data_IF_888857270478
#
_entry.id   IF_888857270478
#
_cell.length_a   1.000
_cell.length_b   1.000
_cell.length_c   1.000
_cell.angle_alpha   90.00
_cell.angle_beta   90.00
_cell.angle_gamma   90.00
#
_symmetry.space_group_name_H-M   'P 1'
#
loop_
_entity.id
_entity.type
_entity.pdbx_description
1 polymer ?
#
# COMPACT_ATOMS: atom_id res chain seq x y z
N UNK A 1 -9.16 7.62 0.79
CA UNK A 1 -7.80 8.14 0.93
C UNK A 1 -7.69 8.99 0.71
N UNK A 2 -7.06 10.22 1.16
CA UNK A 2 -6.36 11.60 1.05
C UNK A 2 -5.34 12.01 -0.32
N UNK A 3 -6.01 12.61 -1.20
CA UNK A 3 -5.01 12.79 -1.85
C UNK A 3 -4.20 14.07 -1.32
N UNK A 4 -2.60 13.73 -1.78
CA UNK A 4 -1.19 13.99 -1.13
C UNK A 4 -1.37 15.79 -1.92
N UNK A 5 0.05 16.41 -1.89
CA UNK A 5 0.39 17.62 -2.95
C UNK A 5 0.40 17.27 -4.27
N UNK A 6 0.81 15.93 -4.20
CA UNK A 6 0.99 15.68 -5.90
C UNK A 6 -0.26 15.13 -6.31
N UNK A 7 -0.97 15.43 -7.14
CA UNK A 7 -2.06 14.93 -7.66
C UNK A 7 -1.79 13.14 -7.98
N UNK A 8 -0.96 12.48 -8.64
CA UNK A 8 -0.63 11.66 -8.64
C UNK A 8 -1.10 10.45 -7.33
N UNK A 9 -0.63 10.96 -6.14
CA UNK A 9 -0.47 10.52 -4.88
C UNK A 9 -1.66 10.36 -4.02
N UNK A 10 -2.03 9.37 -3.23
CA UNK A 10 -2.80 9.34 -2.15
C UNK A 10 -2.00 8.17 -1.00
N UNK A 11 -2.84 9.04 0.17
CA UNK A 11 -2.60 8.49 1.26
C UNK A 11 -4.02 7.93 2.36
N UNK A 12 -3.58 6.83 2.99
CA UNK A 12 -4.39 6.47 4.26
C UNK A 12 -3.62 5.86 4.99
N UNK A 13 -4.81 6.00 6.46
CA UNK A 13 -3.56 6.31 8.08
C UNK A 13 -4.54 4.94 8.38
N UNK A 14 -4.00 4.17 9.57
CA UNK A 14 -4.49 3.00 10.37
C UNK A 14 -3.99 3.68 11.52
N UNK A 15 -4.66 3.86 12.90
CA UNK A 15 -4.42 4.27 13.98
C UNK A 15 -3.90 2.85 14.91
N UNK A 16 -2.93 2.75 15.37
CA UNK A 16 -2.18 1.57 16.26
C UNK A 16 -2.12 2.48 17.77
N UNK A 17 -3.07 1.45 18.55
CA UNK A 17 -2.73 1.69 19.87
C UNK A 17 -2.19 1.88 20.36
N UNK A 18 -1.40 0.40 20.31
CA UNK A 18 -0.25 -0.21 21.20
C UNK A 18 1.15 0.79 21.23
N UNK A 19 0.90 1.34 19.83
CA UNK A 19 2.27 2.33 19.71
C UNK A 19 1.68 3.63 19.94
N UNK A 20 0.82 4.19 20.31
CA UNK A 20 -0.21 5.70 20.17
C UNK A 20 0.17 6.41 19.13
N UNK A 21 0.51 5.65 17.53
CA UNK A 21 0.89 6.43 16.25
C UNK A 21 -0.09 6.01 15.42
N UNK A 22 -0.11 6.96 14.69
CA UNK A 22 -0.72 6.67 12.62
C UNK A 22 0.47 6.15 11.97
N UNK A 23 -0.05 4.61 11.15
CA UNK A 23 1.10 3.84 10.83
C UNK A 23 0.33 4.60 8.72
N UNK A 24 0.90 5.41 8.06
CA UNK A 24 0.64 5.33 6.60
C UNK A 24 0.85 4.27 5.51
N UNK A 25 0.27 4.42 4.39
CA UNK A 25 0.29 3.59 3.42
C UNK A 25 0.23 4.57 2.47
N UNK A 26 0.63 4.79 1.32
CA UNK A 26 0.85 5.73 -0.20
C UNK A 26 0.19 4.94 -1.34
N UNK A 27 -0.65 5.40 -2.01
CA UNK A 27 -0.60 4.86 -3.55
C UNK A 27 -0.41 5.89 -4.29
N UNK A 28 0.65 5.24 -5.53
CA UNK A 28 1.03 6.35 -6.55
C UNK A 28 0.07 5.87 -7.92
N UNK A 29 -0.66 6.74 -8.49
CA UNK A 29 -1.30 6.32 -9.63
C UNK A 29 -0.44 7.00 -10.71
N UNK A 30 -0.49 5.99 -11.35
CA UNK A 30 0.36 5.77 -12.99
C UNK A 30 -0.14 5.09 -14.09
N UNK A 31 0.06 5.48 -14.66
CA UNK A 31 -0.25 4.75 -16.54
C UNK A 31 -0.05 3.58 -16.32
N UNK A 32 0.80 3.05 -16.57
CA UNK A 32 1.80 1.61 -16.43
C UNK A 32 1.23 1.05 -15.29
N UNK A 33 0.41 1.18 -14.46
CA UNK A 33 -0.20 0.42 -13.35
C UNK A 33 0.25 1.46 -12.14
N UNK A 34 -0.88 1.13 -11.37
CA UNK A 34 -0.54 2.02 -9.54
C UNK A 34 0.53 0.92 -8.78
N UNK A 35 0.89 2.08 -7.98
CA UNK A 35 1.82 1.41 -6.73
C UNK A 35 1.15 1.43 -5.11
N UNK A 36 1.20 0.39 -4.82
CA UNK A 36 0.76 0.61 -3.23
C UNK A 36 2.42 0.35 -2.90
N UNK A 37 2.09 1.23 -1.80
CA UNK A 37 3.97 1.76 -1.00
C UNK A 37 3.87 1.30 0.40
N UNK A 38 4.15 0.54 0.86
CA UNK A 38 3.85 0.19 2.53
C UNK A 38 2.46 0.06 2.92
N UNK A 39 2.12 -0.42 2.31
CA UNK A 39 1.02 -0.79 2.67
C UNK A 39 -0.08 -1.21 4.12
N UNK A 40 -1.31 -0.18 4.27
CA UNK A 40 -1.78 -0.83 5.64
C UNK A 40 -2.91 -1.37 5.05
N UNK A 41 -3.93 -2.02 6.28
CA UNK A 41 -5.20 -2.61 6.33
C UNK A 41 -6.04 -1.32 5.11
N UNK A 42 -6.92 -1.51 4.54
CA UNK A 42 -7.93 -0.38 4.00
C UNK A 42 -9.13 -0.59 4.91
N UNK A 43 -9.80 0.14 4.93
CA UNK A 43 -11.46 0.31 5.04
C UNK A 43 -12.27 -0.07 3.94
N UNK A 44 -13.62 -0.71 3.84
CA UNK A 44 -14.24 -0.68 2.73
C UNK A 44 -14.43 0.73 1.53
N UNK A 45 -14.27 1.74 2.20
CA UNK A 45 -14.27 3.57 1.44
C UNK A 45 -12.95 3.10 1.24
N UNK A 46 -11.42 2.94 1.76
CA UNK A 46 -10.44 2.91 0.61
C UNK A 46 -10.20 2.19 -0.33
N UNK A 47 -11.01 0.62 -0.23
CA UNK A 47 -11.05 -0.27 -1.26
C UNK A 47 -11.77 0.42 -2.65
N UNK A 48 -12.69 0.64 -2.43
CA UNK A 48 -13.53 1.22 -3.24
C UNK A 48 -12.84 2.26 -3.96
N UNK A 49 -12.38 3.08 -3.23
CA UNK A 49 -11.56 4.36 -3.90
C UNK A 49 -10.04 3.84 -4.85
N UNK A 50 -9.62 3.00 -4.49
CA UNK A 50 -8.33 2.25 -4.76
C UNK A 50 -9.42 2.04 -6.75
N UNK A 51 -10.10 1.21 -6.25
CA UNK A 51 -10.61 0.57 -7.68
C UNK A 51 -11.30 1.36 -8.20
N UNK A 52 -11.56 2.68 -8.17
CA UNK A 52 -12.19 3.51 -8.57
C UNK A 52 -10.95 4.65 -9.47
N UNK A 53 -10.07 4.56 -8.55
CA UNK A 53 -8.20 5.05 -9.34
C UNK A 53 -7.31 3.34 -10.37
N UNK A 54 -8.29 2.65 -10.46
CA UNK A 54 -7.73 1.47 -11.00
C UNK A 54 -7.11 0.66 -10.46
N UNK A 55 -7.38 0.16 -9.69
CA UNK A 55 -6.66 -0.59 -8.62
C UNK A 55 -4.97 -0.48 -8.53
N UNK A 56 -4.03 -1.83 -7.91
CA UNK A 56 -3.22 -1.77 -7.97
C UNK A 56 -1.92 -3.03 -8.77
N UNK A 57 -1.22 -2.70 -9.53
CA UNK A 57 -0.19 -3.38 -10.23
C UNK A 57 0.83 -4.16 -9.18
N UNK A 58 1.09 -3.03 -8.50
CA UNK A 58 2.54 -3.09 -7.90
C UNK A 58 2.46 -3.11 -6.25
N UNK A 59 3.22 -3.55 -5.56
CA UNK A 59 3.45 -3.83 -4.31
C UNK A 59 4.85 -3.39 -3.68
N UNK A 60 5.56 -1.89 -3.46
CA UNK A 60 6.62 -1.74 -2.57
C UNK A 60 6.70 -1.35 -1.90
N UNK A 61 7.48 -2.96 -1.03
CA UNK A 61 7.88 -2.74 0.63
C UNK A 61 9.30 -2.26 0.94
N UNK A 62 9.50 -1.02 1.45
CA UNK A 62 10.95 -0.37 1.56
C UNK A 62 11.75 -0.69 2.50
N UNK A 63 11.03 -1.77 3.52
CA UNK A 63 11.73 -2.60 4.35
C UNK A 63 10.75 -3.76 5.02
N UNK A 64 11.52 -4.64 5.83
CA UNK A 64 11.16 -5.94 6.28
C UNK A 64 10.20 -5.67 7.32
N UNK A 65 10.25 -4.53 8.14
CA UNK A 65 9.32 -4.18 9.18
C UNK A 65 7.72 -3.75 8.45
N UNK A 66 7.95 -3.24 7.00
CA UNK A 66 6.62 -2.27 6.31
C UNK A 66 5.89 -3.14 5.49
N UNK A 67 5.97 -5.05 6.13
CA UNK A 67 5.53 -5.98 5.35
C UNK A 67 3.90 -5.55 5.42
N UNK A 68 3.63 -5.84 6.65
CA UNK A 68 2.26 -5.30 7.46
C UNK A 68 1.09 -5.61 6.51
N UNK A 69 0.44 -5.07 6.00
CA UNK A 69 -0.86 -5.98 5.17
C UNK A 69 -0.83 -6.36 3.61
N UNK A 70 0.70 -6.51 3.31
CA UNK A 70 1.24 -7.29 1.94
C UNK A 70 0.79 -8.13 1.63
N UNK A 71 0.52 -9.12 2.08
CA UNK A 71 0.03 -11.08 2.07
C UNK A 71 -1.51 -10.36 1.35
N UNK A 72 -2.49 -9.76 2.19
CA UNK A 72 -3.75 -9.83 2.02
C UNK A 72 -3.82 -8.64 0.49
N UNK A 73 -2.93 -7.51 0.66
CA UNK A 73 -3.17 -7.16 -0.35
C UNK A 73 -3.08 -7.64 -1.73
N UNK A 74 -1.55 -8.80 -2.47
CA UNK A 74 -1.66 -9.62 -3.08
C UNK A 74 -2.48 -10.21 -3.46
N UNK A 75 -3.02 -10.69 -2.38
CA UNK A 75 -4.53 -11.57 -2.83
C UNK A 75 -5.30 -10.94 -3.30
N UNK A 76 -5.78 -9.68 -3.17
CA UNK A 76 -6.74 -8.66 -3.55
C UNK A 76 -6.88 -8.51 -4.50
N UNK A 77 -5.33 -7.98 -4.54
CA UNK A 77 -4.94 -6.90 -5.97
C UNK A 77 -4.64 -7.40 -6.90
N UNK A 78 -4.19 -8.70 -6.76
CA UNK A 78 -3.21 -9.55 -7.81
C UNK A 78 -1.70 -9.11 -7.53
N UNK A 79 -1.04 -7.79 -7.16
CA UNK A 79 -0.09 -7.01 -7.77
C UNK A 79 1.17 -7.77 -7.17
N UNK A 80 2.21 -7.31 -8.31
CA UNK A 80 3.69 -7.51 -7.90
C UNK A 80 4.39 -6.93 -6.81
N UNK A 81 4.88 -7.37 -5.70
CA UNK A 81 5.78 -7.36 -5.08
C UNK A 81 7.16 -6.91 -4.95
N UNK A 82 7.64 -5.35 -4.85
CA UNK A 82 8.92 -5.60 -4.95
C UNK A 82 9.30 -5.00 -3.63
N UNK A 83 10.48 -5.48 -3.34
CA UNK A 83 11.02 -5.16 -1.62
C UNK A 83 12.68 -5.11 -1.99
N UNK A 84 13.82 -4.74 -1.19
CA UNK A 84 14.85 -5.05 -0.62
C UNK A 84 15.52 -6.41 -1.33
N UNK A 85 16.48 -6.64 -1.55
CA UNK A 85 16.91 -8.20 -2.05
C UNK A 85 17.48 -8.78 -0.69
N UNK A 86 18.25 -7.86 0.08
CA UNK A 86 18.61 -8.52 1.39
C UNK A 86 17.39 -9.28 1.98
N UNK A 87 16.45 -8.72 2.36
CA UNK A 87 14.94 -8.94 2.54
C UNK A 87 14.10 -9.75 2.21
N UNK A 88 14.18 -10.34 0.71
CA UNK A 88 13.38 -10.78 0.21
C UNK A 88 12.24 -12.11 0.55
N UNK A 89 13.08 -13.03 1.29
CA UNK A 89 11.91 -13.67 1.79
C UNK A 89 11.66 -13.64 2.67
N UNK A 90 11.55 -12.36 3.36
CA UNK A 90 10.26 -11.99 4.41
C UNK A 90 9.16 -11.24 3.42
N UNK A 91 9.29 -11.42 2.20
CA UNK A 91 7.81 -10.52 1.60
C UNK A 91 7.24 -11.65 0.54
N UNK A 92 5.66 -11.34 0.50
CA UNK A 92 4.90 -12.46 -0.64
C UNK A 92 5.28 -12.02 -2.03
#
# INVERSE_FOLDING_TARGET
MKQLHRKDLFSWSVFNEERNIDFHGILWVRENGNVLIDPMPMSDHDWKHLENLGGAAHLLITNSDHVRDAHNMVKRTGAKTWGPLAEKKNFP
#
